data_IF_464344414680
#
_entry.id   IF_464344414680
#
_cell.length_a   1.000
_cell.length_b   1.000
_cell.length_c   1.000
_cell.angle_alpha   90.00
_cell.angle_beta   90.00
_cell.angle_gamma   90.00
#
_symmetry.space_group_name_H-M   'P 1'
#
loop_
_entity.id
_entity.type
_entity.pdbx_description
1 polymer ?
#
# COMPACT_ATOMS: atom_id res chain seq x y z
N UNK A 1 -21.98 -7.56 -2.83
CA UNK A 1 -21.20 -8.43 -3.96
C UNK A 1 -21.42 -8.51 -5.20
N UNK A 2 -21.08 -7.02 -6.05
CA UNK A 2 -21.23 -6.85 -7.26
C UNK A 2 -20.46 -6.15 -8.09
N UNK A 3 -19.80 -5.69 -7.33
CA UNK A 3 -19.15 -4.67 -7.84
C UNK A 3 -17.57 -5.47 -8.15
N UNK A 4 -17.21 -6.95 -7.15
CA UNK A 4 -16.18 -7.79 -7.48
C UNK A 4 -16.42 -8.60 -8.79
N UNK A 5 -17.44 -9.01 -8.84
CA UNK A 5 -18.05 -9.71 -10.11
C UNK A 5 -18.01 -8.54 -11.58
N UNK A 6 -18.06 -7.46 -11.54
CA UNK A 6 -18.24 -6.66 -12.47
C UNK A 6 -16.40 -6.37 -12.83
N UNK A 7 -15.57 -6.64 -11.76
CA UNK A 7 -13.97 -6.78 -12.57
C UNK A 7 -13.64 -7.65 -12.68
N UNK A 8 -14.37 -8.47 -12.10
CA UNK A 8 -13.77 -10.32 -12.77
C UNK A 8 -14.51 -10.42 -13.96
N UNK A 9 -15.26 -9.41 -14.68
CA UNK A 9 -15.67 -9.61 -15.68
C UNK A 9 -15.10 -9.08 -17.07
N UNK A 10 -14.56 -7.82 -16.99
CA UNK A 10 -14.36 -6.68 -17.15
C UNK A 10 -12.64 -6.34 -16.89
N UNK A 11 -12.69 -6.42 -15.96
CA UNK A 11 -10.91 -6.14 -15.51
C UNK A 11 -9.75 -7.20 -15.53
N UNK A 12 -8.33 -6.36 -15.91
CA UNK A 12 -7.53 -7.77 -15.45
C UNK A 12 -6.94 -8.19 -14.31
N UNK A 13 -7.56 -7.50 -13.43
CA UNK A 13 -7.25 -7.87 -12.26
C UNK A 13 -8.40 -7.89 -10.99
N UNK A 14 -8.61 -8.32 -9.95
CA UNK A 14 -9.38 -8.61 -8.93
C UNK A 14 -9.86 -7.29 -8.56
N UNK A 15 -10.96 -6.67 -7.85
CA UNK A 15 -10.77 -5.65 -7.23
C UNK A 15 -10.22 -5.29 -5.98
N UNK A 16 -9.99 -6.92 -5.07
CA UNK A 16 -9.30 -6.67 -4.06
C UNK A 16 -7.71 -6.19 -3.93
N UNK A 17 -7.17 -6.34 -5.62
CA UNK A 17 -5.93 -6.13 -5.48
C UNK A 17 -5.52 -5.28 -5.82
N UNK A 18 -6.84 -4.15 -7.01
CA UNK A 18 -6.88 -3.14 -7.35
C UNK A 18 -7.16 -1.98 -6.13
N UNK A 19 -7.84 -2.05 -5.13
CA UNK A 19 -7.94 -1.66 -3.62
C UNK A 19 -6.53 -1.26 -2.98
N UNK A 20 -6.01 -2.96 -3.30
CA UNK A 20 -4.58 -3.18 -2.47
C UNK A 20 -3.29 -2.18 -3.27
N UNK A 21 -3.43 -2.14 -4.22
CA UNK A 21 -2.81 -1.59 -5.15
C UNK A 21 -2.44 -0.01 -5.23
N UNK A 22 -4.07 0.64 -5.33
CA UNK A 22 -4.39 2.07 -4.65
C UNK A 22 -3.38 2.57 -3.17
N UNK A 23 -3.82 1.44 -2.19
CA UNK A 23 -3.53 1.83 -0.81
C UNK A 23 -2.08 1.91 -1.05
N UNK A 24 -1.34 0.83 -1.56
CA UNK A 24 0.05 1.11 -1.66
C UNK A 24 0.74 1.90 -2.67
N UNK A 25 0.40 2.76 -3.13
CA UNK A 25 0.84 4.26 -4.13
C UNK A 25 0.17 5.12 -3.47
N UNK A 26 -0.44 5.44 -2.90
CA UNK A 26 -0.76 6.42 -1.58
C UNK A 26 0.08 6.29 -0.67
N UNK A 27 0.85 4.93 0.07
CA UNK A 27 1.74 5.02 0.61
C UNK A 27 3.10 4.96 0.54
N UNK A 28 3.34 4.39 -0.68
CA UNK A 28 4.50 5.45 -1.63
C UNK A 28 4.83 6.76 -1.47
N UNK A 29 3.73 7.53 -1.71
CA UNK A 29 4.12 9.29 -1.84
C UNK A 29 4.04 9.69 -0.88
N UNK A 30 3.35 8.91 0.63
CA UNK A 30 3.11 9.73 1.64
C UNK A 30 4.84 9.22 2.55
N UNK A 31 5.59 8.26 2.10
CA UNK A 31 6.52 7.84 2.73
C UNK A 31 8.10 8.84 2.05
N UNK A 32 7.35 9.14 0.61
CA UNK A 32 8.23 10.10 0.41
C UNK A 32 8.57 11.54 0.20
N UNK A 33 6.94 11.85 1.24
CA UNK A 33 6.81 13.26 1.48
C UNK A 33 6.91 13.77 2.92
N UNK A 34 6.47 12.80 3.93
CA UNK A 34 6.26 13.09 4.85
C UNK A 34 6.67 12.35 5.82
N UNK A 35 7.67 12.64 6.77
CA UNK A 35 8.56 12.09 8.48
C UNK A 35 7.49 11.57 9.26
N UNK A 36 6.49 10.64 8.74
CA UNK A 36 5.56 9.48 9.51
C UNK A 36 5.85 8.69 10.40
N UNK A 37 5.49 8.05 11.37
CA UNK A 37 5.67 6.53 11.08
C UNK A 37 5.11 5.66 10.46
N UNK A 38 5.87 4.42 10.64
CA UNK A 38 5.06 3.66 9.45
C UNK A 38 3.81 2.84 9.97
N UNK A 39 3.48 3.09 11.23
CA UNK A 39 2.20 2.44 12.02
C UNK A 39 1.51 3.69 11.64
N UNK A 40 1.45 4.92 11.48
CA UNK A 40 0.54 5.60 10.91
C UNK A 40 0.41 5.78 9.35
N UNK A 41 1.54 5.61 8.29
CA UNK A 41 1.24 5.46 6.96
C UNK A 41 0.15 4.30 6.83
N UNK A 42 0.73 3.00 8.11
CA UNK A 42 -0.52 2.29 7.26
C UNK A 42 -1.88 1.97 8.01
N UNK A 43 -1.98 3.35 8.93
CA UNK A 43 -3.13 3.32 9.22
C UNK A 43 -3.90 4.59 8.40
N UNK A 44 -3.16 5.29 7.78
CA UNK A 44 -3.65 6.19 6.62
C UNK A 44 -3.84 5.75 5.22
N UNK A 45 -3.60 4.32 5.03
CA UNK A 45 -3.49 3.67 4.02
C UNK A 45 -4.47 2.84 4.21
N UNK A 46 -5.23 2.75 5.28
CA UNK A 46 -6.46 1.92 5.19
C UNK A 46 -6.16 0.16 5.87
N UNK A 47 -4.62 0.10 6.37
CA UNK A 47 -4.41 -1.20 7.09
C UNK A 47 -4.28 -1.09 8.64
N UNK A 48 -5.30 -1.79 9.02
CA UNK A 48 -5.28 -1.79 10.61
C UNK A 48 -3.85 -2.40 11.15
N UNK A 49 -3.40 -3.55 10.43
CA UNK A 49 -1.95 -4.20 10.65
C UNK A 49 -0.58 -3.50 9.79
N UNK A 50 -0.04 -2.96 10.85
CA UNK A 50 0.89 -2.72 10.47
C UNK A 50 2.39 -3.70 9.57
N UNK A 51 2.45 -4.64 10.33
CA UNK A 51 3.13 -5.67 10.07
C UNK A 51 2.36 -6.33 8.88
N UNK A 52 1.35 -6.72 8.69
CA UNK A 52 0.91 -7.82 7.40
C UNK A 52 0.91 -5.89 6.02
N UNK A 53 0.92 -4.51 6.75
CA UNK A 53 1.03 -3.25 5.59
C UNK A 53 2.78 -3.43 4.95
N UNK A 54 3.69 -3.89 5.85
CA UNK A 54 5.09 -4.16 5.98
C UNK A 54 5.39 -5.47 4.58
N UNK A 55 4.97 -6.94 5.35
CA UNK A 55 5.23 -7.29 4.36
C UNK A 55 4.47 -7.09 3.15
N UNK A 56 3.63 -6.71 3.01
CA UNK A 56 2.59 -6.20 1.30
C UNK A 56 3.69 -5.21 0.60
N UNK A 57 3.92 -4.29 1.34
CA UNK A 57 4.91 -2.97 1.09
C UNK A 57 5.88 -3.67 0.37
N UNK A 58 6.94 -4.46 1.30
CA UNK A 58 8.27 -5.16 0.65
C UNK A 58 7.60 -5.98 -0.90
N UNK A 59 6.95 -6.70 -0.34
CA UNK A 59 6.10 -7.41 -1.63
C UNK A 59 6.03 -6.62 -3.01
N UNK A 60 5.80 -5.65 -2.95
CA UNK A 60 5.41 -4.94 -4.25
C UNK A 60 6.86 -3.76 -4.80
N UNK A 61 7.25 -3.39 -3.88
CA UNK A 61 8.52 -2.49 -3.88
C UNK A 61 9.77 -2.71 -4.09
N UNK A 62 10.15 -3.70 -3.45
CA UNK A 62 11.33 -4.60 -2.65
C UNK A 62 12.26 -3.63 -1.54
N UNK A 63 11.31 -2.66 -1.06
CA UNK A 63 11.74 -2.92 0.17
C UNK A 63 10.73 -2.58 1.28
N UNK A 64 10.82 -2.42 2.35
CA UNK A 64 10.26 -2.33 3.78
C UNK A 64 10.04 -1.20 3.73
N UNK A 65 8.94 -0.61 4.15
CA UNK A 65 8.71 1.05 4.23
C UNK A 65 9.53 1.80 5.18
N UNK A 66 10.50 1.54 6.37
CA UNK A 66 11.45 1.82 6.76
C UNK A 66 12.64 2.66 5.56
N UNK A 67 13.09 1.54 4.91
CA UNK A 67 14.13 1.90 4.16
C UNK A 67 13.43 2.69 2.70
N UNK A 68 12.63 2.54 2.87
CA UNK A 68 12.00 3.09 1.59
C UNK A 68 12.43 4.70 2.12
N UNK A 69 11.42 5.34 3.30
CA UNK A 69 11.41 6.44 3.91
C UNK A 69 13.04 6.67 3.74
N UNK A 70 13.81 6.45 4.77
CA UNK A 70 15.22 6.30 4.91
C UNK A 70 16.02 6.83 3.21
N UNK A 71 15.33 6.55 2.26
CA UNK A 71 16.27 6.19 1.06
C UNK A 71 15.37 7.88 0.39
N UNK A 72 14.86 8.34 0.18
CA UNK A 72 14.04 9.38 -0.17
C UNK A 72 14.17 10.87 0.52
N UNK A 73 14.06 10.89 1.92
CA UNK A 73 14.33 11.31 2.95
C UNK A 73 15.44 11.41 3.81
N UNK A 74 16.25 11.05 3.46
CA UNK A 74 17.62 11.06 3.66
C UNK A 74 18.38 12.29 2.74
#
# INVERSE_FOLDING_TARGET
NHLSKLFAQHGTMRFIEYVRWVRMAKARMILQKYHLSIHEVAQRCGFPDSDYFCRVFRRQFGLTPGEYSARFQG
#
